data_IF_904527690706
#
_entry.id   IF_904527690706
#
_cell.length_a   1.000
_cell.length_b   1.000
_cell.length_c   1.000
_cell.angle_alpha   90.00
_cell.angle_beta   90.00
_cell.angle_gamma   90.00
#
_symmetry.space_group_name_H-M   'P 1'
#
loop_
_entity.id
_entity.type
_entity.pdbx_description
1 polymer ?
#
# COMPACT_ATOMS: atom_id res chain seq x y z
N UNK A 1 49.17 -64.06 -4.54
CA UNK A 1 49.58 -62.37 -4.29
C UNK A 1 48.05 -61.80 -4.67
N UNK A 2 47.70 -61.02 -3.45
CA UNK A 2 46.54 -60.55 -3.39
C UNK A 2 45.90 -59.55 -4.24
N UNK A 3 44.50 -59.85 -4.26
CA UNK A 3 43.41 -58.95 -5.00
C UNK A 3 43.13 -57.90 -3.70
N UNK A 4 42.74 -56.98 -4.04
CA UNK A 4 41.84 -55.65 -3.13
C UNK A 4 42.21 -53.99 -4.14
N UNK A 5 41.17 -53.03 -4.03
CA UNK A 5 39.76 -52.79 -3.59
C UNK A 5 39.10 -51.96 -4.44
N UNK A 6 38.20 -52.20 -4.92
CA UNK A 6 37.29 -51.50 -5.21
C UNK A 6 36.97 -50.33 -4.35
N UNK A 7 36.82 -49.06 -4.84
CA UNK A 7 36.71 -47.42 -3.99
C UNK A 7 35.38 -47.31 -4.76
N UNK A 8 34.41 -47.70 -4.57
CA UNK A 8 33.03 -46.87 -4.16
C UNK A 8 32.35 -45.77 -3.74
N UNK A 9 32.74 -44.60 -3.90
CA UNK A 9 32.50 -43.55 -3.43
C UNK A 9 31.47 -43.21 -3.44
N UNK A 10 30.36 -42.95 -2.30
CA UNK A 10 29.22 -42.78 -2.31
C UNK A 10 29.06 -41.58 -1.77
N UNK A 11 28.59 -40.57 -2.69
CA UNK A 11 28.24 -39.40 -2.99
C UNK A 11 27.08 -39.28 -2.07
N UNK A 12 27.58 -38.77 -1.07
CA UNK A 12 26.21 -38.04 0.22
C UNK A 12 25.75 -37.28 -0.25
N UNK A 13 24.29 -37.05 -0.54
CA UNK A 13 23.54 -36.17 -1.13
C UNK A 13 22.91 -35.40 -0.19
N UNK A 14 23.52 -33.97 0.00
CA UNK A 14 23.40 -32.67 0.66
C UNK A 14 22.17 -32.48 0.23
N UNK A 15 20.59 -33.03 0.77
CA UNK A 15 19.75 -32.21 0.52
C UNK A 15 19.38 -30.99 1.66
N UNK A 16 20.32 -30.21 1.05
CA UNK A 16 20.53 -28.80 1.63
C UNK A 16 18.71 -28.30 1.61
N UNK A 17 17.67 -28.53 3.15
CA UNK A 17 16.15 -28.22 2.48
C UNK A 17 16.19 -26.57 2.85
N UNK A 18 16.51 -26.45 1.34
CA UNK A 18 15.16 -25.08 0.96
C UNK A 18 13.87 -25.26 1.41
N UNK A 19 14.04 -24.45 2.68
CA UNK A 19 13.14 -24.12 3.49
C UNK A 19 12.58 -22.99 2.32
N UNK A 20 11.71 -23.28 1.03
CA UNK A 20 11.11 -22.32 0.10
C UNK A 20 10.24 -21.10 1.39
N UNK A 21 10.55 -20.11 2.51
CA UNK A 21 9.74 -19.53 2.62
C UNK A 21 8.99 -19.06 1.49
N UNK A 22 7.62 -19.37 1.18
CA UNK A 22 6.90 -18.61 0.39
C UNK A 22 6.36 -17.19 0.92
N UNK A 23 7.00 -15.91 0.76
CA UNK A 23 6.84 -15.01 1.18
C UNK A 23 4.94 -14.57 1.07
N UNK A 24 4.37 -14.90 1.77
CA UNK A 24 2.64 -15.02 1.82
C UNK A 24 2.49 -13.60 2.19
N UNK A 25 2.69 -12.59 1.18
CA UNK A 25 2.10 -11.19 0.65
C UNK A 25 0.59 -11.16 0.04
N UNK A 26 0.16 -10.22 0.63
CA UNK A 26 -1.48 -10.16 0.77
C UNK A 26 -1.16 -8.40 0.14
N UNK A 27 -2.19 -8.25 -0.72
CA UNK A 27 -2.30 -7.55 -1.55
C UNK A 27 -3.53 -6.30 -1.72
N UNK A 28 -3.67 -5.43 -1.37
CA UNK A 28 -4.83 -4.01 -1.04
C UNK A 28 -4.46 -3.68 -1.45
N UNK A 29 -5.81 -2.76 -2.45
CA UNK A 29 -5.74 -1.46 -2.79
C UNK A 29 -6.80 -0.77 -2.05
N UNK A 30 -6.08 0.42 -1.91
CA UNK A 30 -5.82 1.27 -0.86
C UNK A 30 -6.83 2.95 -1.79
N UNK A 31 -8.01 3.41 -1.26
CA UNK A 31 -8.39 4.25 -2.13
C UNK A 31 -8.44 5.45 -0.69
N UNK A 32 -8.10 7.00 -1.61
CA UNK A 32 -7.71 7.74 -0.30
C UNK A 32 -8.43 8.91 -0.47
N UNK A 33 -9.41 9.45 -0.01
CA UNK A 33 -10.17 10.48 -0.23
C UNK A 33 -9.31 11.73 0.36
N UNK A 34 -9.37 12.85 0.14
CA UNK A 34 -9.16 13.83 0.35
C UNK A 34 -9.47 15.32 0.34
N UNK A 35 -9.66 16.33 0.53
CA UNK A 35 -10.01 17.73 0.18
C UNK A 35 -8.83 18.44 0.27
N UNK A 36 -8.31 19.21 -0.06
CA UNK A 36 -6.74 19.42 0.01
C UNK A 36 -6.82 21.07 -1.30
N UNK A 37 -5.93 22.03 -0.51
CA UNK A 37 -6.44 22.92 -1.63
C UNK A 37 -4.76 22.96 -2.55
N UNK A 38 -5.35 23.25 -3.60
CA UNK A 38 -4.70 22.84 -4.88
C UNK A 38 -4.33 23.96 -6.01
N UNK A 39 -3.27 24.52 -6.69
CA UNK A 39 -3.35 25.25 -7.57
C UNK A 39 -4.33 25.32 -8.63
N UNK A 40 -5.05 25.63 -9.38
CA UNK A 40 -5.88 25.96 -10.69
C UNK A 40 -5.14 25.10 -11.64
N UNK A 41 -6.21 24.50 -12.22
CA UNK A 41 -5.44 23.41 -13.57
C UNK A 41 -4.86 22.18 -13.56
N UNK A 42 -4.24 22.54 -11.87
CA UNK A 42 -3.52 20.84 -11.44
C UNK A 42 -4.39 19.54 -11.39
N UNK A 43 -3.73 18.57 -12.60
CA UNK A 43 -4.37 17.39 -12.53
C UNK A 43 -3.87 16.73 -11.74
N UNK A 44 -5.12 14.72 -11.98
CA UNK A 44 -4.12 14.55 -10.89
C UNK A 44 -2.43 13.33 -11.88
N UNK A 45 -2.47 13.89 -12.85
CA UNK A 45 -1.41 13.18 -13.95
C UNK A 45 0.01 14.14 -12.97
N UNK A 46 -0.39 15.11 -12.74
CA UNK A 46 0.61 16.22 -12.28
C UNK A 46 1.00 15.88 -10.93
N UNK A 47 -0.11 15.32 -10.05
CA UNK A 47 0.35 14.93 -8.85
C UNK A 47 1.09 13.34 -8.89
N UNK A 48 0.65 13.14 -9.93
CA UNK A 48 1.72 11.35 -10.26
C UNK A 48 3.18 11.58 -10.28
N UNK A 49 3.39 13.05 -11.04
CA UNK A 49 4.77 13.33 -11.47
C UNK A 49 5.24 14.02 -10.67
N UNK A 50 4.96 14.43 -9.45
CA UNK A 50 5.42 14.85 -8.42
C UNK A 50 6.50 13.86 -7.47
N UNK A 51 7.52 13.78 -7.12
CA UNK A 51 7.82 12.90 -6.56
C UNK A 51 7.91 13.09 -5.03
N UNK A 52 7.84 14.56 -4.34
CA UNK A 52 7.70 15.21 -3.06
C UNK A 52 5.97 14.71 -2.41
N UNK A 53 5.06 14.74 -3.71
CA UNK A 53 4.08 14.51 -3.10
C UNK A 53 3.72 13.22 -3.33
N UNK A 54 4.26 12.79 -3.74
CA UNK A 54 4.12 10.97 -3.83
C UNK A 54 4.22 10.65 -2.96
N UNK A 55 5.56 11.18 -2.21
CA UNK A 55 5.91 10.50 -0.97
C UNK A 55 5.02 10.70 0.46
N UNK A 56 4.59 12.01 0.38
CA UNK A 56 3.37 12.84 1.24
C UNK A 56 2.36 11.48 1.06
N UNK A 57 1.92 11.52 0.33
CA UNK A 57 0.52 10.59 -0.10
C UNK A 57 0.74 9.17 0.19
N UNK A 58 1.95 8.95 0.40
CA UNK A 58 2.38 7.39 1.24
C UNK A 58 2.72 7.52 2.32
N UNK A 59 3.22 8.76 2.92
CA UNK A 59 3.21 8.65 4.46
C UNK A 59 2.09 8.84 5.22
N UNK A 60 1.00 9.31 4.16
CA UNK A 60 -0.34 9.81 5.14
C UNK A 60 -1.01 8.70 4.81
N UNK A 61 -1.04 7.81 3.95
CA UNK A 61 -1.56 6.45 3.71
C UNK A 61 -1.40 5.49 4.64
N UNK A 62 -0.28 5.44 4.59
CA UNK A 62 0.58 4.47 6.07
C UNK A 62 0.44 4.80 6.98
N UNK A 63 0.26 6.17 7.42
CA UNK A 63 0.21 6.81 8.68
C UNK A 63 -1.68 6.61 9.18
N UNK A 64 -2.26 6.40 8.32
CA UNK A 64 -3.80 6.56 7.95
C UNK A 64 -4.36 4.48 8.65
N UNK A 65 -3.44 3.75 8.54
CA UNK A 65 -3.17 2.39 8.32
C UNK A 65 -2.80 1.96 9.54
N UNK A 66 -3.43 2.19 10.94
CA UNK A 66 -2.19 1.74 11.66
C UNK A 66 -3.16 1.33 13.12
N UNK A 67 -3.73 -0.09 12.86
CA UNK A 67 -4.41 -1.33 13.29
C UNK A 67 -3.96 -1.86 15.12
N UNK A 68 -4.03 -2.60 15.54
CA UNK A 68 -3.67 -3.05 17.00
C UNK A 68 -2.82 -4.30 16.61
N UNK A 69 -3.02 -5.07 15.46
CA UNK A 69 -2.05 -6.21 15.01
C UNK A 69 -1.35 -5.51 13.64
N UNK A 70 -0.93 -4.07 14.04
CA UNK A 70 0.21 -4.02 12.38
C UNK A 70 -0.15 -2.41 11.87
N UNK A 71 1.08 -1.73 11.52
CA UNK A 71 1.32 -0.56 10.78
C UNK A 71 1.77 -0.62 9.66
N UNK A 72 1.43 0.14 8.74
CA UNK A 72 1.58 0.22 7.20
C UNK A 72 2.79 0.99 7.22
N UNK A 73 4.31 0.30 6.52
CA UNK A 73 5.16 1.20 6.18
C UNK A 73 4.94 2.07 5.01
N UNK A 74 5.72 3.69 4.59
CA UNK A 74 5.52 4.00 2.77
C UNK A 74 5.95 3.79 2.39
N UNK A 75 7.42 2.66 2.68
CA UNK A 75 7.87 1.82 1.33
C UNK A 75 6.88 0.78 0.93
N UNK A 76 5.90 0.21 1.85
CA UNK A 76 4.98 -0.90 1.19
C UNK A 76 3.93 -0.47 0.36
N UNK A 77 3.64 0.90 0.45
CA UNK A 77 2.54 1.96 -0.40
C UNK A 77 2.95 2.15 -1.59
N UNK A 78 2.28 1.19 -2.63
CA UNK A 78 2.89 1.79 -4.08
C UNK A 78 1.64 2.86 -4.67
N UNK A 79 2.03 3.91 -5.10
CA UNK A 79 0.70 4.56 -5.39
C UNK A 79 0.60 4.28 -7.09
N UNK A 80 -0.62 4.07 -7.20
CA UNK A 80 -0.88 3.76 -8.65
C UNK A 80 -1.61 5.22 -9.29
N UNK A 81 -2.34 5.69 -8.81
CA UNK A 81 -3.26 7.07 -9.26
C UNK A 81 -3.57 7.51 -8.81
N UNK A 82 -3.62 9.06 -9.13
CA UNK A 82 -4.48 9.93 -8.60
C UNK A 82 -5.49 10.89 -9.31
N UNK A 83 -6.48 11.03 -8.77
CA UNK A 83 -7.63 11.36 -9.34
C UNK A 83 -8.20 12.80 -9.03
N UNK A 84 -8.32 13.93 -9.64
CA UNK A 84 -9.21 15.12 -8.93
C UNK A 84 -10.59 14.96 -9.49
N UNK A 85 -11.36 14.86 -8.25
CA UNK A 85 -12.47 14.08 -8.14
C UNK A 85 -13.62 15.21 -8.48
N UNK A 86 -12.68 16.77 -7.77
CA UNK A 86 -14.29 18.13 -7.65
C UNK A 86 -13.09 19.16 -7.68
N UNK A 87 -12.85 20.04 -8.48
CA UNK A 87 -12.57 21.57 -9.11
C UNK A 87 -13.76 22.48 -9.00
N UNK A 88 -14.36 22.34 -8.02
CA UNK A 88 -15.17 23.84 -7.92
C UNK A 88 -14.76 24.92 -7.81
N UNK A 89 -13.55 25.51 -7.91
CA UNK A 89 -12.89 26.68 -8.51
C UNK A 89 -12.06 26.92 -9.73
N UNK A 90 -12.27 25.80 -10.81
CA UNK A 90 -11.51 25.48 -11.64
C UNK A 90 -10.61 26.70 -12.56
N UNK A 91 -12.11 27.61 -12.34
CA UNK A 91 -11.95 29.23 -12.99
C UNK A 91 -12.36 30.30 -11.89
N UNK A 92 -12.49 30.01 -10.55
CA UNK A 92 -12.46 31.47 -10.06
C UNK A 92 -11.37 32.56 -10.09
N UNK A 93 -11.96 33.52 -10.04
CA UNK A 93 -11.45 34.64 -9.69
C UNK A 93 -11.29 35.28 -9.08
N UNK A 94 -10.31 36.08 -7.89
CA UNK A 94 -10.30 36.76 -6.42
C UNK A 94 -10.64 38.20 -6.87
N UNK A 95 -11.27 38.61 -6.02
CA UNK A 95 -11.77 40.42 -6.49
C UNK A 95 -10.88 41.20 -7.08
N UNK A 96 -9.63 40.47 -6.83
CA UNK A 96 -8.43 41.61 -7.74
C UNK A 96 -8.07 41.29 -8.93
N UNK A 97 -8.51 40.24 -9.59
CA UNK A 97 -8.56 39.60 -10.88
C UNK A 97 -7.75 38.40 -11.08
N UNK A 98 -6.65 38.20 -9.85
CA UNK A 98 -5.71 36.98 -9.82
C UNK A 98 -6.72 35.63 -9.46
N UNK A 99 -5.69 34.71 -9.91
CA UNK A 99 -6.77 33.31 -9.58
C UNK A 99 -7.01 32.97 -8.30
N UNK A 100 -8.50 32.53 -8.09
CA UNK A 100 -8.33 31.79 -7.05
C UNK A 100 -8.18 30.72 -6.52
N UNK A 101 -7.27 30.12 -5.22
CA UNK A 101 -7.24 28.72 -5.04
C UNK A 101 -8.36 28.36 -4.33
N UNK A 102 -8.91 26.81 -5.35
CA UNK A 102 -9.90 26.57 -4.88
C UNK A 102 -9.38 25.39 -3.90
N UNK A 103 -9.96 24.83 -3.07
CA UNK A 103 -10.05 23.65 -1.95
C UNK A 103 -10.89 22.48 -3.61
N UNK A 104 -10.00 21.72 -3.35
CA UNK A 104 -10.20 20.29 -4.49
C UNK A 104 -9.95 19.04 -3.95
N UNK A 105 -11.08 17.85 -4.58
CA UNK A 105 -11.28 16.74 -3.66
C UNK A 105 -10.44 16.09 -4.82
N UNK A 106 -9.45 15.42 -3.91
CA UNK A 106 -8.84 14.43 -4.63
C UNK A 106 -8.83 13.27 -3.92
N UNK A 107 -8.60 12.15 -4.83
CA UNK A 107 -8.80 10.56 -5.01
C UNK A 107 -6.83 9.91 -4.74
N UNK A 108 -6.77 9.33 -4.23
CA UNK A 108 -5.46 9.06 -4.39
C UNK A 108 -5.48 7.30 -4.34
N UNK A 109 -4.93 6.21 -5.29
CA UNK A 109 -5.17 5.07 -5.31
C UNK A 109 -3.61 4.27 -5.12
N UNK A 110 -3.68 3.36 -4.28
CA UNK A 110 -2.70 2.75 -3.75
C UNK A 110 -3.05 1.52 -3.26
N UNK A 111 -1.89 0.87 -3.84
CA UNK A 111 -1.23 -1.02 -3.50
C UNK A 111 -0.44 -0.53 -2.40
N UNK A 112 -1.08 -1.75 -1.21
CA UNK A 112 -0.32 -1.85 0.07
C UNK A 112 0.22 -3.21 -0.39
N UNK A 113 1.41 -4.07 0.18
CA UNK A 113 1.40 -4.76 0.39
C UNK A 113 1.90 -5.58 1.90
N UNK A 114 1.41 -6.57 2.10
CA UNK A 114 1.35 -6.86 3.83
C UNK A 114 2.38 -8.10 3.62
N UNK A 115 2.99 -8.19 4.86
CA UNK A 115 3.68 -9.46 4.65
C UNK A 115 3.35 -10.28 5.89
N UNK A 116 3.21 -9.93 7.09
CA UNK A 116 2.41 -10.41 8.26
C UNK A 116 1.14 -10.64 7.82
N UNK A 117 0.66 -12.14 8.02
CA UNK A 117 -0.85 -12.51 7.67
C UNK A 117 -1.86 -12.49 8.77
N UNK A 118 -1.34 -12.02 10.10
CA UNK A 118 -2.61 -12.09 11.20
C UNK A 118 -3.15 -10.14 10.70
N UNK A 119 -1.96 -9.46 10.30
CA UNK A 119 -2.32 -7.93 10.14
C UNK A 119 -2.96 -7.96 9.20
N UNK A 120 -2.95 -8.57 7.69
CA UNK A 120 -3.57 -8.84 6.41
C UNK A 120 -4.82 -9.55 6.74
N UNK A 121 -5.38 -10.30 7.79
CA UNK A 121 -6.34 -10.89 7.96
C UNK A 121 -7.23 -10.00 8.65
N UNK A 122 -6.68 -9.07 9.58
CA UNK A 122 -7.25 -7.43 9.95
C UNK A 122 -7.66 -6.94 8.92
N UNK A 123 -6.80 -6.23 8.44
CA UNK A 123 -7.02 -5.40 7.36
C UNK A 123 -7.91 -5.87 6.09
N UNK A 124 -8.20 -7.26 6.22
CA UNK A 124 -9.68 -7.50 4.79
C UNK A 124 -10.64 -7.41 5.55
N UNK A 125 -10.90 -7.77 6.56
CA UNK A 125 -12.42 -6.95 7.76
C UNK A 125 -12.99 -5.99 7.60
N UNK A 126 -11.84 -4.90 7.23
CA UNK A 126 -11.99 -3.82 7.31
C UNK A 126 -12.17 -2.42 5.93
N UNK A 127 -13.36 -2.72 5.59
CA UNK A 127 -13.36 -1.92 4.10
C UNK A 127 -13.33 -0.76 4.17
N UNK A 128 -13.27 0.18 5.84
CA UNK A 128 -13.16 1.64 5.72
C UNK A 128 -13.00 2.02 6.84
N UNK A 129 -11.80 2.59 6.95
CA UNK A 129 -11.29 3.80 7.81
C UNK A 129 -11.04 5.13 8.07
N UNK A 130 -11.57 5.47 9.12
CA UNK A 130 -11.60 6.82 9.11
C UNK A 130 -10.70 7.56 9.88
N UNK A 131 -9.59 8.55 8.87
CA UNK A 131 -8.73 8.85 9.51
C UNK A 131 -9.00 9.61 10.47
N UNK A 132 -8.69 9.52 11.99
CA UNK A 132 -9.10 10.11 12.85
C UNK A 132 -8.81 11.61 12.97
N UNK A 133 -9.55 12.57 13.39
CA UNK A 133 -8.79 13.95 13.93
C UNK A 133 -9.72 15.17 13.49
N UNK A 134 -9.22 15.80 13.23
CA UNK A 134 -9.63 17.60 12.60
C UNK A 134 -10.41 17.41 11.13
N UNK A 135 -10.10 16.17 10.65
CA UNK A 135 -10.59 16.38 9.24
C UNK A 135 -11.71 15.14 8.58
N UNK A 136 -12.84 15.18 9.33
CA UNK A 136 -13.82 14.39 9.05
C UNK A 136 -14.18 13.75 7.38
N UNK A 137 -13.76 14.62 6.87
CA UNK A 137 -14.30 14.21 5.11
C UNK A 137 -12.72 12.86 4.41
N UNK A 138 -11.86 12.71 5.27
CA UNK A 138 -10.42 12.18 4.59
C UNK A 138 -11.36 10.57 5.19
N UNK A 139 -11.16 10.46 4.23
CA UNK A 139 -11.41 8.36 4.24
C UNK A 139 -10.42 7.45 3.39
N UNK A 140 -10.37 6.66 4.05
CA UNK A 140 -9.39 5.72 3.26
C UNK A 140 -10.68 4.53 3.19
N UNK A 141 -10.72 3.90 1.90
CA UNK A 141 -11.24 2.42 1.51
C UNK A 141 -9.82 1.66 1.61
N UNK A 142 -10.52 0.46 2.06
CA UNK A 142 -9.64 -1.10 1.62
C UNK A 142 -10.70 -2.23 1.09
N UNK A 143 -10.16 -2.50 0.22
CA UNK A 143 -9.89 -3.52 -1.07
C UNK A 143 -9.39 -4.05 -1.26
N UNK A 144 -9.79 -5.66 -0.93
CA UNK A 144 -8.35 -6.85 -1.06
C UNK A 144 -8.74 -7.06 -2.62
N UNK A 145 -7.10 -7.08 -2.51
CA UNK A 145 -7.11 -7.74 -4.38
C UNK A 145 -6.41 -9.31 -4.36
N UNK A 146 -5.28 -9.26 -3.34
CA UNK A 146 -5.17 -11.20 -2.83
C UNK A 146 -4.92 -11.06 -1.36
N UNK A 147 -5.81 -12.31 -1.74
CA UNK A 147 -6.07 -12.18 -0.32
C UNK A 147 -4.81 -13.15 0.87
N UNK A 148 -4.87 -12.73 2.44
CA UNK A 148 -4.05 -13.90 2.63
C UNK A 148 -4.44 -15.15 2.95
N UNK A 149 -2.86 -15.81 2.69
CA UNK A 149 -2.98 -17.04 3.01
C UNK A 149 -3.16 -17.93 3.98
N UNK A 150 -4.53 -18.52 4.54
CA UNK A 150 -4.57 -19.07 5.36
C UNK A 150 -3.22 -20.19 5.90
N UNK A 151 -1.89 -19.81 6.75
CA UNK A 151 -1.15 -20.75 7.21
C UNK A 151 -2.33 -22.28 8.41
N UNK A 152 -2.87 -22.38 7.70
CA UNK A 152 -3.73 -23.42 9.37
C UNK A 152 -2.03 -24.48 9.80
N UNK A 153 -2.30 -23.69 10.84
CA UNK A 153 -1.23 -24.60 12.10
C UNK A 153 -1.49 -25.79 12.07
N UNK A 154 -0.08 -26.59 11.77
CA UNK A 154 -0.54 -28.05 11.65
C UNK A 154 -0.45 -28.53 13.59
N UNK A 155 -1.62 -28.85 13.45
CA UNK A 155 -2.16 -29.65 15.15
C UNK A 155 -1.02 -30.39 15.79
N UNK A 156 -0.46 -30.52 16.15
CA UNK A 156 0.74 -31.42 16.54
C UNK A 156 -0.22 -32.44 17.03
#
# INVERSE_FOLDING_TARGET
MAPLLRRSSLLALSCAGALLFSAHAAVFQVTYDDTMVLPPGLQGSDLMKNQPWLEFARKLIAGGIAIAEGQVYPKDVTMTDAIVVDDKNAQGLNSHGGIEHGRKKVRFIANVTIYEPVFGKALQKLKKLTIGGVAPWRRLYITTLVAPISVTPRTR
#
